data_IF_500132304445
#
_entry.id   IF_500132304445
#
_cell.length_a   1.000
_cell.length_b   1.000
_cell.length_c   1.000
_cell.angle_alpha   90.00
_cell.angle_beta   90.00
_cell.angle_gamma   90.00
#
_symmetry.space_group_name_H-M   'P 1'
#
loop_
_entity.id
_entity.type
_entity.pdbx_description
1 polymer ?
#
# COMPACT_ATOMS: atom_id res chain seq x y z
N UNK A 1 -3.45 1.36 -52.34
CA UNK A 1 -4.47 2.68 -52.42
C UNK A 1 -3.95 2.79 -50.69
N UNK A 2 -3.16 3.40 -50.45
CA UNK A 2 -2.57 4.69 -50.25
C UNK A 2 -3.58 5.37 -49.46
N UNK A 3 -3.02 5.54 -47.70
CA UNK A 3 -3.14 7.43 -47.67
C UNK A 3 -2.04 7.38 -46.20
N UNK A 4 -0.87 7.92 -46.66
CA UNK A 4 -0.09 8.64 -45.03
C UNK A 4 -0.56 9.89 -44.92
N UNK A 5 -0.60 9.86 -43.49
CA UNK A 5 -0.72 11.37 -42.97
C UNK A 5 -0.58 11.20 -41.74
N UNK A 6 0.58 11.50 -40.89
CA UNK A 6 1.46 12.67 -40.66
C UNK A 6 1.96 12.98 -39.62
N UNK A 7 3.25 12.29 -39.13
CA UNK A 7 3.91 12.52 -38.13
C UNK A 7 3.98 14.55 -37.70
N UNK A 8 3.10 15.19 -36.61
CA UNK A 8 3.65 16.64 -36.28
C UNK A 8 5.10 16.77 -35.65
N UNK A 9 5.56 17.21 -35.85
CA UNK A 9 6.89 17.85 -35.29
C UNK A 9 6.61 18.67 -34.43
N UNK A 10 7.00 18.54 -33.31
CA UNK A 10 6.92 19.84 -31.64
C UNK A 10 8.44 19.87 -31.45
N UNK A 11 9.03 20.18 -32.81
CA UNK A 11 10.36 20.98 -32.29
C UNK A 11 10.38 22.54 -32.98
N UNK A 12 10.88 23.59 -32.25
CA UNK A 12 11.34 25.03 -32.53
C UNK A 12 10.48 25.45 -32.87
N UNK A 13 9.66 26.01 -31.20
CA UNK A 13 9.52 27.48 -31.22
C UNK A 13 10.77 28.69 -30.49
N UNK A 14 11.22 28.98 -31.90
CA UNK A 14 12.57 30.19 -31.72
C UNK A 14 11.38 31.36 -31.31
N UNK A 15 11.67 31.47 -30.40
CA UNK A 15 10.98 33.57 -30.34
C UNK A 15 11.84 33.60 -31.13
N UNK A 16 11.47 34.48 -32.19
CA UNK A 16 12.10 35.34 -33.06
C UNK A 16 12.29 36.72 -32.81
N UNK A 17 12.98 37.53 -32.27
CA UNK A 17 13.39 38.91 -31.25
C UNK A 17 12.32 39.81 -32.70
N UNK A 18 11.66 41.16 -32.36
CA UNK A 18 11.00 41.62 -32.91
C UNK A 18 11.82 42.40 -33.75
N UNK A 19 11.42 42.87 -34.97
CA UNK A 19 12.76 43.67 -35.89
C UNK A 19 13.27 45.73 -34.83
N UNK A 20 11.92 45.77 -34.07
CA UNK A 20 12.60 46.64 -33.11
C UNK A 20 13.65 46.59 -32.33
N UNK A 21 13.91 45.23 -31.43
CA UNK A 21 14.82 45.12 -30.84
C UNK A 21 16.19 45.12 -31.38
N UNK A 22 16.18 44.83 -32.58
CA UNK A 22 17.78 44.60 -32.83
C UNK A 22 17.87 45.87 -33.51
N UNK A 23 17.43 46.59 -33.58
CA UNK A 23 17.31 48.42 -34.60
C UNK A 23 18.15 48.93 -33.12
N UNK A 24 17.41 48.64 -31.86
CA UNK A 24 18.54 49.59 -30.67
C UNK A 24 19.44 48.79 -30.28
N UNK A 25 19.61 47.48 -30.63
CA UNK A 25 20.71 46.83 -30.46
C UNK A 25 21.96 47.41 -31.21
N UNK A 26 21.94 47.65 -32.51
CA UNK A 26 22.98 48.44 -33.42
C UNK A 26 23.90 49.46 -32.93
N UNK A 27 23.02 50.27 -31.81
CA UNK A 27 23.42 51.96 -31.36
C UNK A 27 24.24 51.35 -30.05
N UNK A 28 24.31 49.76 -29.70
CA UNK A 28 24.83 49.82 -28.10
C UNK A 28 26.40 49.67 -28.90
N UNK A 29 27.55 50.04 -28.83
CA UNK A 29 28.93 49.68 -29.37
C UNK A 29 29.56 48.06 -28.29
N UNK A 30 30.40 47.43 -28.89
CA UNK A 30 30.56 46.33 -28.24
C UNK A 30 30.74 46.04 -26.56
N UNK A 31 30.53 46.87 -25.69
CA UNK A 31 30.51 47.01 -24.44
C UNK A 31 29.12 46.78 -23.92
N UNK A 32 28.32 47.04 -24.55
CA UNK A 32 26.48 46.91 -24.38
C UNK A 32 26.36 45.55 -24.22
N UNK A 33 26.98 44.73 -25.32
CA UNK A 33 26.21 42.84 -25.58
C UNK A 33 27.09 42.20 -24.07
N UNK A 34 28.20 42.80 -23.30
CA UNK A 34 28.24 42.16 -22.43
C UNK A 34 27.52 42.31 -20.90
N UNK A 35 27.07 43.72 -21.00
CA UNK A 35 25.47 43.78 -19.98
C UNK A 35 24.65 42.95 -20.33
N UNK A 36 23.92 42.89 -21.45
CA UNK A 36 22.90 42.21 -21.81
C UNK A 36 22.98 40.62 -21.66
N UNK A 37 23.86 40.33 -22.38
CA UNK A 37 24.20 39.10 -21.42
C UNK A 37 24.56 38.26 -20.16
N UNK A 38 24.64 39.66 -19.39
CA UNK A 38 25.70 39.31 -17.77
C UNK A 38 24.08 39.68 -17.20
N UNK A 39 22.94 40.35 -17.62
CA UNK A 39 21.82 40.45 -16.85
C UNK A 39 20.78 39.35 -17.19
N UNK A 40 20.93 38.70 -18.18
CA UNK A 40 20.12 37.59 -18.51
C UNK A 40 21.13 36.74 -18.27
N UNK A 41 21.73 36.09 -17.73
CA UNK A 41 22.34 35.36 -16.77
C UNK A 41 22.00 35.51 -15.48
N UNK A 42 22.28 37.18 -15.12
CA UNK A 42 21.97 37.06 -13.39
C UNK A 42 20.33 36.77 -13.58
N UNK A 43 19.35 37.19 -14.50
CA UNK A 43 17.98 36.60 -14.29
C UNK A 43 17.86 35.59 -14.19
N UNK A 44 18.28 34.33 -15.07
CA UNK A 44 18.49 33.22 -15.37
C UNK A 44 19.45 32.01 -14.24
N UNK A 45 19.85 32.96 -13.07
CA UNK A 45 20.03 32.11 -12.06
C UNK A 45 18.96 32.15 -10.92
N UNK A 46 18.12 33.18 -11.29
CA UNK A 46 17.02 33.16 -9.85
C UNK A 46 16.11 32.73 -9.69
N UNK A 47 15.30 31.32 -10.62
CA UNK A 47 14.34 30.50 -11.26
C UNK A 47 14.68 29.25 -10.89
N UNK A 48 15.47 28.62 -10.51
CA UNK A 48 15.84 27.62 -9.57
C UNK A 48 15.03 27.81 -8.34
N UNK A 49 13.87 27.85 -8.26
CA UNK A 49 13.19 27.38 -7.01
C UNK A 49 13.58 26.39 -5.96
N UNK A 50 14.11 26.58 -5.52
CA UNK A 50 14.73 25.36 -4.33
C UNK A 50 13.98 24.38 -4.35
N UNK A 51 13.80 23.73 -5.42
CA UNK A 51 13.01 21.54 -4.77
C UNK A 51 12.85 22.10 -3.40
N UNK A 52 11.44 22.09 -3.42
CA UNK A 52 11.26 21.93 -1.51
C UNK A 52 11.27 20.60 -0.70
N UNK A 53 12.47 20.35 -0.41
CA UNK A 53 12.68 18.95 0.39
C UNK A 53 11.18 18.54 1.30
N UNK A 54 10.54 17.81 0.71
CA UNK A 54 9.41 17.54 1.54
C UNK A 54 9.40 16.92 2.69
N UNK A 55 10.35 15.91 2.85
CA UNK A 55 11.19 15.40 4.20
C UNK A 55 11.17 16.59 4.93
N UNK A 56 12.45 17.24 4.75
CA UNK A 56 12.74 18.62 5.95
C UNK A 56 11.38 19.19 5.94
N UNK A 57 10.63 19.61 5.04
CA UNK A 57 9.19 20.50 5.08
C UNK A 57 8.42 19.84 6.17
N UNK A 58 7.98 18.65 5.93
CA UNK A 58 6.98 17.81 6.91
C UNK A 58 7.77 17.74 8.36
N UNK A 59 8.87 17.42 8.21
CA UNK A 59 9.60 17.24 9.80
C UNK A 59 9.44 18.39 10.52
N UNK A 60 9.86 19.91 9.98
CA UNK A 60 9.74 20.73 10.68
C UNK A 60 8.13 20.87 11.03
N UNK A 61 7.39 21.01 9.98
CA UNK A 61 5.90 21.20 10.42
C UNK A 61 5.70 20.35 12.05
N UNK A 62 5.90 18.74 11.67
CA UNK A 62 6.16 17.93 12.86
C UNK A 62 6.49 18.43 14.24
N UNK A 63 7.55 19.16 14.09
CA UNK A 63 8.35 19.91 15.37
C UNK A 63 7.29 21.00 16.09
N UNK A 64 6.23 21.20 15.58
CA UNK A 64 5.37 22.35 15.93
C UNK A 64 4.61 21.70 17.04
N UNK A 65 3.94 22.22 18.24
CA UNK A 65 2.68 22.19 19.09
C UNK A 65 1.67 21.63 18.15
N UNK A 66 0.89 20.58 18.75
CA UNK A 66 -0.06 19.91 18.20
C UNK A 66 -1.43 20.82 17.49
N UNK A 67 -1.43 21.72 18.04
CA UNK A 67 -2.74 22.82 17.00
C UNK A 67 -2.06 23.89 16.16
N UNK A 68 -0.97 24.21 16.10
CA UNK A 68 -0.08 25.04 15.15
C UNK A 68 0.46 24.29 14.21
N UNK A 69 0.74 22.74 14.56
CA UNK A 69 1.14 22.02 13.39
C UNK A 69 0.00 21.94 12.74
N UNK A 70 -1.29 21.30 12.93
CA UNK A 70 -2.88 20.71 12.37
C UNK A 70 -3.24 22.54 11.38
N UNK A 71 -2.95 24.03 11.87
CA UNK A 71 -2.91 25.04 11.54
C UNK A 71 -2.31 25.01 10.19
N UNK A 72 -0.93 25.03 10.64
CA UNK A 72 0.27 25.18 9.10
C UNK A 72 -0.27 23.90 8.25
N UNK A 73 -0.80 22.78 8.37
CA UNK A 73 -1.32 21.30 7.32
C UNK A 73 -2.13 22.31 7.01
N UNK A 74 -3.24 22.63 7.20
CA UNK A 74 -4.68 22.97 6.95
C UNK A 74 -4.57 24.33 5.85
N UNK A 75 -3.58 25.52 5.97
CA UNK A 75 -3.11 26.76 5.20
C UNK A 75 -2.52 26.18 4.45
N UNK A 76 -1.60 25.09 4.44
CA UNK A 76 -0.80 24.64 3.19
C UNK A 76 -1.84 23.70 2.05
N UNK A 77 -2.20 23.17 2.94
CA UNK A 77 -3.77 22.24 2.01
C UNK A 77 -4.34 22.83 1.41
N UNK A 78 -5.05 24.50 1.88
CA UNK A 78 -5.89 24.85 1.18
C UNK A 78 -5.39 25.79 -0.16
N UNK A 79 -4.01 26.29 -0.10
CA UNK A 79 -3.09 26.57 -0.87
C UNK A 79 -3.05 25.44 -2.47
N UNK A 80 -2.71 23.81 -1.73
CA UNK A 80 -2.66 22.82 -2.92
C UNK A 80 -3.80 22.40 -3.17
N UNK A 81 -5.21 22.38 -2.53
CA UNK A 81 -6.49 22.51 -3.35
C UNK A 81 -6.65 20.90 -3.65
N UNK A 82 -6.19 20.08 -3.98
CA UNK A 82 -6.10 18.59 -4.49
C UNK A 82 -4.83 17.92 -3.69
N UNK A 83 -5.26 16.92 -3.42
CA UNK A 83 -4.44 15.25 -3.75
C UNK A 83 -4.40 14.03 -4.68
N UNK A 84 -3.21 13.79 -5.35
CA UNK A 84 -3.33 12.48 -6.23
C UNK A 84 -2.98 11.33 -5.37
N UNK A 85 -3.91 10.31 -5.27
CA UNK A 85 -4.06 9.46 -4.87
C UNK A 85 -3.72 8.26 -5.53
N UNK A 86 -2.71 7.36 -5.64
CA UNK A 86 -2.38 6.07 -5.86
C UNK A 86 -2.83 5.00 -4.96
N UNK A 87 -3.97 3.86 -5.01
CA UNK A 87 -4.02 2.94 -3.89
C UNK A 87 -4.63 1.64 -4.73
N UNK A 88 -4.63 0.59 -3.96
CA UNK A 88 -4.90 -0.74 -4.27
C UNK A 88 -6.12 -1.31 -3.64
N UNK A 89 -6.75 -0.29 -2.21
CA UNK A 89 -8.41 -0.56 -2.19
C UNK A 89 -8.85 -0.33 -3.06
N UNK A 90 -10.03 -1.12 -3.27
CA UNK A 90 -10.84 -1.33 -3.85
C UNK A 90 -11.83 0.31 -3.97
N UNK A 91 -12.55 0.81 -5.10
CA UNK A 91 -13.17 1.89 -5.38
C UNK A 91 -13.97 2.50 -4.23
N UNK A 92 -15.18 1.26 -3.98
CA UNK A 92 -16.34 1.39 -3.00
C UNK A 92 -15.98 1.80 -1.57
N UNK A 93 -14.85 1.04 -1.54
CA UNK A 93 -14.17 0.96 0.45
C UNK A 93 -13.11 2.11 0.29
N UNK A 94 -12.53 2.63 -0.86
CA UNK A 94 -12.21 4.00 -0.79
C UNK A 94 -13.25 5.50 -0.51
N UNK A 95 -13.80 5.35 -1.35
CA UNK A 95 -14.65 6.59 -2.07
C UNK A 95 -15.84 7.11 -0.75
N UNK A 96 -15.48 5.37 0.48
CA UNK A 96 -16.38 5.96 1.94
C UNK A 96 -15.37 6.64 2.47
N UNK A 97 -13.89 6.21 2.49
CA UNK A 97 -13.02 7.18 3.46
C UNK A 97 -12.54 8.32 2.52
N UNK A 98 -12.64 8.39 1.39
CA UNK A 98 -11.95 10.15 0.49
C UNK A 98 -13.62 11.26 1.14
N UNK A 99 -14.87 10.19 0.97
CA UNK A 99 -15.88 11.20 1.37
C UNK A 99 -16.01 11.66 2.57
N UNK A 100 -15.78 10.93 3.78
CA UNK A 100 -15.29 11.37 4.97
C UNK A 100 -13.97 12.26 4.79
N UNK A 101 -12.89 12.19 4.40
CA UNK A 101 -11.74 13.00 4.22
C UNK A 101 -12.12 14.45 4.20
N UNK A 102 -13.14 14.66 2.49
CA UNK A 102 -13.43 15.82 2.33
C UNK A 102 -14.89 16.49 2.97
N UNK A 103 -15.41 15.47 3.98
CA UNK A 103 -16.26 16.20 5.24
C UNK A 103 -15.51 16.81 5.53
N UNK A 104 -14.12 16.63 6.12
CA UNK A 104 -13.72 16.89 7.04
C UNK A 104 -13.10 18.14 6.88
N UNK A 105 -12.41 17.86 5.54
CA UNK A 105 -11.50 19.28 4.43
C UNK A 105 -12.38 19.64 3.64
N UNK A 106 -12.88 20.27 3.55
CA UNK A 106 -13.73 20.59 2.08
C UNK A 106 -13.16 21.39 1.08
N UNK A 107 -11.82 22.03 1.30
CA UNK A 107 -11.15 22.84 0.56
C UNK A 107 -10.29 21.75 -0.27
N UNK A 108 -10.64 20.57 -0.24
CA UNK A 108 -9.06 19.15 -0.84
C UNK A 108 -10.20 18.87 -1.86
N UNK A 109 -9.81 18.63 -2.74
CA UNK A 109 -10.11 17.42 -4.09
C UNK A 109 -9.64 15.98 -3.89
N UNK A 110 -9.66 14.64 -3.82
CA UNK A 110 -9.16 13.88 -3.88
C UNK A 110 -9.22 13.02 -4.98
N UNK A 111 -7.92 12.63 -5.92
CA UNK A 111 -7.98 12.32 -7.21
C UNK A 111 -7.68 10.44 -7.07
N UNK A 112 -8.34 9.97 -7.11
CA UNK A 112 -7.78 8.38 -6.25
C UNK A 112 -7.65 7.42 -8.06
N UNK A 113 -6.51 7.16 -8.12
CA UNK A 113 -6.57 6.20 -8.95
C UNK A 113 -6.30 4.65 -7.96
N UNK A 114 -6.88 3.79 -8.51
CA UNK A 114 -7.24 2.01 -8.18
C UNK A 114 -6.27 1.45 -9.43
N UNK A 115 -5.16 0.69 -8.77
CA UNK A 115 -4.43 0.28 -9.38
C UNK A 115 -3.76 -0.81 -8.66
N UNK A 116 -3.52 -2.16 -9.22
CA UNK A 116 -2.87 -3.43 -8.37
C UNK A 116 -1.33 -2.82 -7.46
N UNK A 117 -1.09 -3.41 -6.53
CA UNK A 117 0.53 -2.86 -6.01
C UNK A 117 1.55 -3.40 -7.18
N UNK A 118 1.69 -4.01 -7.75
CA UNK A 118 2.96 -4.57 -9.11
C UNK A 118 2.71 -2.93 -9.85
N UNK A 119 1.64 -2.64 -10.67
CA UNK A 119 1.45 -1.64 -11.51
C UNK A 119 1.55 -0.15 -10.58
N UNK A 120 1.38 0.12 -9.25
CA UNK A 120 1.51 1.34 -8.50
C UNK A 120 3.30 1.07 -8.52
N UNK A 121 4.15 -0.04 -8.23
CA UNK A 121 5.54 0.98 -8.39
C UNK A 121 5.84 0.84 -9.76
N UNK A 122 5.35 0.14 -10.16
CA UNK A 122 5.90 0.56 -11.94
C UNK A 122 5.74 1.66 -12.07
N UNK A 123 4.41 2.04 -12.44
CA UNK A 123 4.40 3.49 -12.28
C UNK A 123 4.64 4.68 -11.65
N UNK A 124 5.14 4.12 -10.35
CA UNK A 124 5.67 5.26 -9.72
C UNK A 124 7.22 5.29 -9.89
N UNK A 125 7.74 4.54 -10.34
CA UNK A 125 9.26 4.35 -10.69
C UNK A 125 9.64 5.21 -11.86
N UNK A 126 8.48 4.95 -12.99
CA UNK A 126 8.46 4.98 -14.40
C UNK A 126 8.50 6.96 -14.05
N UNK A 127 7.24 7.24 -13.74
CA UNK A 127 6.86 8.71 -13.33
C UNK A 127 8.24 9.70 -12.54
N UNK A 128 8.58 8.91 -11.47
CA UNK A 128 9.39 9.58 -10.57
C UNK A 128 11.00 9.77 -11.47
N UNK A 129 11.16 8.37 -12.65
CA UNK A 129 12.36 9.03 -13.63
C UNK A 129 12.26 9.92 -14.44
N UNK A 130 10.84 9.88 -14.90
CA UNK A 130 10.97 10.79 -16.17
C UNK A 130 10.44 12.50 -15.81
N UNK A 131 10.45 12.36 -14.02
CA UNK A 131 10.46 13.72 -13.64
C UNK A 131 8.67 14.31 -13.73
N UNK A 132 7.86 13.22 -14.05
CA UNK A 132 6.71 13.82 -14.61
C UNK A 132 6.04 13.79 -12.67
N UNK A 133 5.12 14.60 -12.34
CA UNK A 133 4.60 14.19 -10.96
C UNK A 133 3.79 13.23 -11.05
N UNK A 134 3.69 12.49 -9.67
CA UNK A 134 3.36 11.06 -9.66
C UNK A 134 2.11 11.61 -8.14
N UNK A 135 1.32 10.02 -7.78
CA UNK A 135 0.96 10.70 -7.01
C UNK A 135 1.52 11.26 -6.08
N UNK A 136 0.82 12.05 -4.92
CA UNK A 136 1.14 12.27 -3.73
C UNK A 136 1.13 11.48 -2.32
N UNK A 137 0.43 10.79 -2.78
CA UNK A 137 0.05 9.80 -1.78
C UNK A 137 -0.45 8.47 -2.24
N UNK A 138 0.75 6.91 -1.76
CA UNK A 138 1.11 6.01 -2.53
C UNK A 138 0.20 5.30 -0.84
N UNK A 139 -0.38 4.33 -1.33
CA UNK A 139 -1.21 3.76 -0.52
C UNK A 139 -1.10 1.85 -1.04
N UNK A 140 -0.75 0.87 -0.67
CA UNK A 140 -0.84 -0.40 -0.77
C UNK A 140 -0.50 -1.64 0.00
N UNK A 141 -0.23 -2.93 -0.32
CA UNK A 141 0.02 -3.58 0.30
C UNK A 141 1.82 -3.32 0.80
N UNK A 142 2.30 -3.56 1.69
CA UNK A 142 3.35 -3.23 2.69
C UNK A 142 4.93 -3.69 1.91
N UNK A 143 4.32 -5.47 1.18
CA UNK A 143 5.04 -6.26 0.41
C UNK A 143 5.93 -5.32 -0.59
N UNK A 144 5.79 -4.24 -0.75
CA UNK A 144 6.29 -3.82 -2.41
C UNK A 144 6.54 -2.37 -2.33
N UNK A 145 6.93 -1.75 -0.95
CA UNK A 145 6.86 -0.51 -0.20
C UNK A 145 8.45 -0.25 -0.15
N UNK A 146 9.34 -1.31 0.34
CA UNK A 146 11.16 -1.49 0.25
C UNK A 146 11.49 -0.94 -1.26
N UNK A 147 10.86 -1.22 -2.55
CA UNK A 147 11.56 -0.78 -3.79
C UNK A 147 11.04 0.80 -3.72
N UNK A 148 10.14 1.04 -3.29
CA UNK A 148 9.94 2.70 -3.26
C UNK A 148 10.82 3.25 -2.43
N UNK A 149 11.29 2.93 -1.29
CA UNK A 149 12.09 3.34 -0.35
C UNK A 149 13.69 3.47 -0.99
N UNK A 150 14.23 2.17 -1.20
CA UNK A 150 15.43 1.82 -2.09
C UNK A 150 15.40 2.73 -3.06
N UNK A 151 14.46 3.41 -4.24
CA UNK A 151 14.21 4.06 -5.01
C UNK A 151 14.17 5.75 -4.64
N UNK A 152 13.92 5.79 -3.53
CA UNK A 152 13.87 7.38 -3.04
C UNK A 152 13.17 7.83 -3.39
N UNK A 153 11.33 7.24 -3.81
CA UNK A 153 10.19 7.60 -4.40
C UNK A 153 9.34 8.10 -3.45
N UNK A 154 9.59 7.84 -2.09
CA UNK A 154 8.75 8.01 -0.71
C UNK A 154 9.63 8.78 0.42
N UNK A 155 8.93 9.32 0.81
CA UNK A 155 10.08 10.20 2.16
C UNK A 155 9.49 9.90 3.56
N UNK A 156 10.21 9.88 4.82
CA UNK A 156 9.92 9.81 5.70
C UNK A 156 8.58 11.14 6.45
N UNK A 157 7.86 10.28 6.70
CA UNK A 157 6.51 11.22 7.68
C UNK A 157 5.91 10.00 8.56
N UNK A 158 6.73 10.88 9.74
CA UNK A 158 6.00 10.52 11.19
C UNK A 158 4.61 10.83 11.24
N UNK A 159 3.66 10.46 11.10
CA UNK A 159 2.29 10.91 11.37
C UNK A 159 2.08 10.79 13.14
N UNK A 160 1.88 11.66 13.76
CA UNK A 160 1.88 11.73 15.15
C UNK A 160 0.33 10.71 15.76
N UNK A 161 -0.27 10.63 14.54
CA UNK A 161 -1.18 9.54 14.76
C UNK A 161 -0.52 8.13 14.88
N UNK A 162 0.75 7.87 14.64
CA UNK A 162 1.29 6.27 14.90
C UNK A 162 1.95 5.88 16.64
N UNK A 163 1.46 6.95 17.53
CA UNK A 163 1.66 7.08 18.91
C UNK A 163 0.14 5.72 19.43
N UNK A 164 -0.90 5.55 18.84
CA UNK A 164 -1.84 5.50 18.63
C UNK A 164 -1.97 3.73 17.89
N UNK A 165 -1.27 3.78 17.65
CA UNK A 165 -1.16 1.78 16.48
C UNK A 165 -0.70 1.06 17.74
N UNK A 166 -1.53 -0.06 17.36
CA UNK A 166 -0.80 -1.59 18.37
C UNK A 166 0.35 -1.74 18.03
N UNK A 167 0.84 -2.59 18.84
CA UNK A 167 2.16 -3.11 18.66
C UNK A 167 2.24 -4.03 17.65
N UNK A 168 3.03 -4.04 16.77
CA UNK A 168 4.00 -5.12 15.57
C UNK A 168 2.97 -3.77 14.61
N UNK A 169 2.63 -2.92 14.43
CA UNK A 169 2.09 -2.20 13.28
C UNK A 169 2.73 -0.29 13.47
N UNK A 170 4.10 -0.70 14.01
CA UNK A 170 4.28 0.56 13.72
C UNK A 170 5.44 0.15 13.16
N UNK A 171 6.09 1.24 12.15
CA UNK A 171 7.39 1.49 11.31
C UNK A 171 8.35 2.34 12.52
N UNK A 172 9.18 1.59 12.87
CA UNK A 172 10.58 2.46 13.05
C UNK A 172 11.29 3.50 13.11
N UNK A 173 11.26 3.42 11.61
CA UNK A 173 12.20 4.18 10.54
C UNK A 173 11.24 5.17 9.99
N UNK A 174 9.97 5.14 10.23
CA UNK A 174 8.77 6.20 9.78
C UNK A 174 9.09 6.18 8.17
N UNK A 175 9.23 5.33 7.62
CA UNK A 175 9.15 5.07 6.25
C UNK A 175 7.62 4.81 5.57
N UNK A 176 7.00 4.34 6.23
CA UNK A 176 5.35 4.61 6.15
C UNK A 176 4.67 4.07 7.16
N UNK A 177 3.14 4.52 7.25
CA UNK A 177 2.00 4.28 8.10
C UNK A 177 1.16 3.12 7.74
N UNK A 178 0.90 2.45 8.53
CA UNK A 178 0.05 1.42 8.57
C UNK A 178 -1.39 1.53 9.12
N UNK A 179 -2.35 1.24 7.71
CA UNK A 179 -3.45 1.74 7.85
C UNK A 179 -4.34 0.31 8.33
N UNK A 180 -4.33 -1.08 8.14
CA UNK A 180 -4.98 -1.43 8.08
C UNK A 180 -4.36 -3.26 7.89
N UNK A 181 -5.13 -4.41 8.23
CA UNK A 181 -4.27 -5.37 8.51
C UNK A 181 -5.62 -6.80 8.27
N UNK A 182 -5.07 -7.76 7.81
CA UNK A 182 -5.87 -8.89 7.69
C UNK A 182 -4.84 -10.35 8.07
N UNK A 183 -5.93 -10.70 8.77
CA UNK A 183 -5.40 -12.14 9.47
C UNK A 183 -5.95 -13.11 8.86
N UNK A 184 -4.89 -14.08 8.84
CA UNK A 184 -5.40 -15.30 8.50
C UNK A 184 -5.73 -15.79 8.99
N UNK A 185 -6.80 -17.01 8.63
CA UNK A 185 -7.37 -17.90 9.29
C UNK A 185 -7.82 -19.00 8.67
N UNK A 186 -7.83 -20.00 9.13
CA UNK A 186 -8.58 -21.53 8.30
C UNK A 186 -10.00 -21.56 8.38
N UNK A 187 -10.48 -21.12 7.55
CA UNK A 187 -12.00 -21.17 6.80
C UNK A 187 -12.55 -22.66 6.09
N UNK A 188 -13.88 -23.57 7.17
CA UNK A 188 -14.41 -24.38 6.66
C UNK A 188 -15.45 -24.45 6.36
N UNK A 189 -16.36 -25.58 5.84
CA UNK A 189 -17.44 -25.62 5.46
C UNK A 189 -18.19 -26.53 6.48
N UNK A 190 -19.11 -25.87 7.25
CA UNK A 190 -19.48 -26.29 8.25
C UNK A 190 -20.75 -27.10 7.98
N UNK A 191 -21.12 -28.00 6.96
CA UNK A 191 -21.76 -28.75 6.58
C UNK A 191 -20.66 -29.87 6.49
N UNK A 192 -19.93 -29.93 6.22
CA UNK A 192 -19.02 -31.19 6.10
C UNK A 192 -17.37 -31.15 6.70
N UNK A 193 -16.93 -30.28 7.37
CA UNK A 193 -16.23 -30.40 8.84
C UNK A 193 -17.16 -29.69 10.28
N UNK A 194 -17.41 -30.18 11.20
CA UNK A 194 -17.99 -30.07 12.07
C UNK A 194 -17.03 -28.68 13.23
N UNK A 195 -17.42 -28.12 13.68
CA UNK A 195 -16.65 -27.27 14.29
C UNK A 195 -15.81 -27.68 15.82
N UNK A 196 -15.78 -28.62 16.08
CA UNK A 196 -15.31 -29.65 17.26
C UNK A 196 -14.17 -30.37 16.62
N UNK A 197 -14.19 -30.81 15.43
CA UNK A 197 -13.32 -31.25 14.48
C UNK A 197 -12.24 -30.54 13.65
N UNK A 198 -12.98 -29.09 13.82
CA UNK A 198 -12.03 -28.00 12.72
C UNK A 198 -10.63 -28.06 13.14
N UNK A 199 -9.34 -28.04 12.81
CA UNK A 199 -8.13 -28.12 13.43
C UNK A 199 -8.36 -26.57 14.33
N UNK A 200 -6.90 -27.07 14.88
CA UNK A 200 -6.48 -25.68 15.97
C UNK A 200 -5.62 -25.31 16.12
N UNK A 201 -4.58 -26.30 15.23
CA UNK A 201 -2.64 -25.97 14.96
C UNK A 201 -2.81 -25.83 13.49
N UNK A 202 -1.61 -25.30 13.09
CA UNK A 202 -0.86 -26.05 11.79
C UNK A 202 -0.62 -27.65 11.83
N UNK A 203 -0.15 -28.00 12.82
CA UNK A 203 0.39 -29.50 12.55
C UNK A 203 -1.28 -29.90 13.10
N UNK A 204 -2.35 -30.01 13.26
CA UNK A 204 -3.50 -30.83 12.87
C UNK A 204 -3.55 -31.15 11.44
N UNK A 205 -3.03 -30.09 10.79
CA UNK A 205 -3.63 -30.40 9.10
C UNK A 205 -2.92 -31.20 8.72
N UNK A 206 -1.56 -32.38 9.40
CA UNK A 206 -0.75 -32.91 9.20
C UNK A 206 -1.74 -34.71 9.37
N UNK A 207 -2.68 -34.26 10.24
CA UNK A 207 -3.49 -35.59 10.74
C UNK A 207 -4.30 -36.41 8.82
N UNK A 208 -4.09 -37.55 9.12
CA UNK A 208 -4.90 -38.52 7.75
C UNK A 208 -6.20 -37.90 7.33
N UNK A 209 -7.04 -37.26 8.81
CA UNK A 209 -8.34 -37.25 8.41
C UNK A 209 -8.27 -36.16 7.42
N UNK A 210 -7.49 -35.21 7.01
CA UNK A 210 -7.39 -34.24 5.96
C UNK A 210 -7.04 -34.31 4.88
N UNK A 211 -6.56 -35.61 4.21
CA UNK A 211 -6.05 -35.93 3.02
C UNK A 211 -7.35 -36.21 1.97
N UNK A 212 -6.46 -35.14 1.07
CA UNK A 212 -7.58 -34.72 -0.23
C UNK A 212 -8.56 -33.74 -0.08
N UNK A 213 -8.45 -32.88 1.24
CA UNK A 213 -9.65 -32.15 1.97
C UNK A 213 -9.17 -31.07 2.15
N UNK A 214 -7.65 -30.62 1.98
CA UNK A 214 -6.98 -29.18 2.02
C UNK A 214 -7.09 -28.26 0.59
N UNK A 215 -7.47 -26.95 0.51
CA UNK A 215 -7.00 -26.14 -0.35
C UNK A 215 -6.26 -24.73 0.76
N UNK A 216 -4.83 -24.37 -0.87
CA UNK A 216 -4.39 -23.36 -0.35
C UNK A 216 -4.30 -22.87 -1.55
N UNK A 217 -4.14 -20.90 -1.51
CA UNK A 217 -4.16 -20.15 -2.31
C UNK A 217 -2.70 -20.21 -3.36
N UNK A 218 -2.49 -20.48 -4.28
CA UNK A 218 -0.96 -20.77 -4.78
C UNK A 218 -0.19 -19.53 -4.69
N UNK A 219 -1.16 -18.05 -4.35
CA UNK A 219 -0.20 -17.29 -4.18
C UNK A 219 -0.05 -16.93 -2.30
N UNK A 220 -0.29 -17.70 -1.76
CA UNK A 220 -0.03 -17.89 -0.47
C UNK A 220 1.12 -17.21 0.42
N UNK A 221 2.18 -16.40 -0.96
CA UNK A 221 3.70 -16.30 -0.35
C UNK A 221 3.50 -15.36 1.00
N UNK A 222 2.85 -14.48 0.91
CA UNK A 222 3.06 -13.57 2.85
C UNK A 222 2.60 -14.83 3.89
N UNK A 223 1.58 -15.55 3.85
CA UNK A 223 1.45 -16.56 4.74
C UNK A 223 2.45 -17.73 4.90
N UNK A 224 3.21 -17.97 3.73
CA UNK A 224 4.62 -18.52 3.82
C UNK A 224 5.48 -17.99 4.82
N UNK A 225 5.65 -17.01 4.20
CA UNK A 225 6.66 -15.81 4.97
C UNK A 225 6.47 -15.92 6.60
N UNK A 226 4.87 -16.09 6.63
CA UNK A 226 4.77 -15.89 8.63
C UNK A 226 4.93 -17.08 9.34
N UNK A 227 5.03 -18.00 8.47
CA UNK A 227 5.37 -19.60 8.80
C UNK A 227 7.07 -19.90 8.96
N UNK A 228 7.19 -19.17 7.60
CA UNK A 228 9.38 -19.12 8.16
C UNK A 228 9.40 -18.38 9.33
N UNK A 229 8.69 -17.00 9.17
CA UNK A 229 9.16 -16.54 10.54
C UNK A 229 8.91 -16.78 11.98
N UNK A 230 7.63 -17.53 11.80
CA UNK A 230 7.45 -18.64 12.95
C UNK A 230 8.10 -19.67 13.50
N UNK A 231 8.82 -20.87 12.75
CA UNK A 231 9.33 -21.84 12.60
C UNK A 231 10.97 -21.90 12.19
N UNK A 232 11.19 -21.04 11.32
CA UNK A 232 12.09 -21.51 10.20
C UNK A 232 12.18 -21.68 9.34
N UNK A 233 12.66 -21.39 8.40
CA UNK A 233 12.31 -21.96 6.50
C UNK A 233 12.69 -23.79 6.63
N UNK A 234 13.67 -24.09 7.44
CA UNK A 234 13.52 -25.52 6.76
C UNK A 234 12.45 -26.28 7.04
N UNK A 235 11.67 -25.91 8.93
CA UNK A 235 10.42 -26.58 9.44
C UNK A 235 9.57 -26.11 8.63
N UNK A 236 9.04 -25.05 7.94
CA UNK A 236 8.24 -24.40 7.10
C UNK A 236 7.90 -24.74 6.03
N UNK A 237 9.25 -25.12 5.19
CA UNK A 237 9.34 -26.08 3.96
C UNK A 237 8.62 -27.22 3.93
N UNK A 238 9.24 -28.42 4.92
CA UNK A 238 9.45 -29.72 5.52
C UNK A 238 7.16 -29.58 5.69
N UNK A 239 7.23 -28.66 6.38
CA UNK A 239 5.84 -28.77 6.37
C UNK A 239 4.65 -28.53 5.43
N UNK A 240 4.86 -27.37 4.56
CA UNK A 240 4.46 -27.14 3.76
C UNK A 240 4.45 -28.76 2.32
N UNK A 241 5.85 -28.95 1.91
CA UNK A 241 5.73 -30.10 1.71
C UNK A 241 4.91 -31.60 1.93
N UNK A 242 4.92 -32.15 3.04
CA UNK A 242 4.39 -32.74 3.98
C UNK A 242 2.58 -32.81 3.53
N UNK A 243 1.85 -31.12 3.45
CA UNK A 243 0.80 -30.76 2.93
C UNK A 243 0.56 -30.98 1.25
N UNK A 244 1.61 -31.13 0.24
CA UNK A 244 1.68 -31.75 -0.87
C UNK A 244 1.41 -33.03 -0.82
N UNK A 245 2.85 -33.68 -0.76
CA UNK A 245 2.93 -35.23 -1.09
C UNK A 245 2.09 -35.99 0.19
N UNK A 246 1.71 -35.68 1.68
CA UNK A 246 1.05 -36.63 1.94
C UNK A 246 -0.36 -36.47 2.40
N UNK A 247 -0.98 -35.02 2.18
CA UNK A 247 -2.36 -34.22 2.69
C UNK A 247 -3.11 -34.23 1.09
N UNK A 248 -2.15 -33.72 0.02
CA UNK A 248 -2.43 -34.33 -1.53
C UNK A 248 -3.21 -32.98 -1.01
N UNK A 249 -2.51 -32.00 -0.65
CA UNK A 249 -3.26 -30.54 -0.96
C UNK A 249 -3.43 -29.93 -2.04
N UNK A 250 -4.43 -29.39 -2.51
CA UNK A 250 -5.06 -28.11 -3.72
C UNK A 250 -4.43 -27.11 -3.76
N UNK A 251 -3.65 -26.64 -4.34
CA UNK A 251 -3.48 -25.42 -5.01
C UNK A 251 -4.62 -24.58 -6.06
N UNK A 252 -5.13 -23.58 -5.61
CA UNK A 252 -6.59 -23.13 -6.13
C UNK A 252 -5.93 -21.51 -6.23
N UNK A 253 -6.88 -20.61 -7.10
CA UNK A 253 -6.40 -19.44 -7.41
C UNK A 253 -6.92 -18.39 -7.01
N UNK A 254 -7.03 -17.16 -5.94
CA UNK A 254 -7.90 -15.99 -5.87
C UNK A 254 -9.00 -16.51 -4.13
N UNK A 255 -8.04 -15.59 -3.30
CA UNK A 255 -9.30 -16.12 -1.88
C UNK A 255 -10.20 -15.99 -1.69
N UNK A 256 -10.66 -14.91 -2.57
CA UNK A 256 -11.91 -14.57 -2.06
C UNK A 256 -12.95 -15.69 -2.79
N UNK A 257 -12.38 -16.32 -4.43
CA UNK A 257 -13.04 -17.04 -4.73
C UNK A 257 -13.04 -18.92 -4.45
N UNK A 258 -11.96 -19.27 -3.75
CA UNK A 258 -11.62 -20.32 -2.74
C UNK A 258 -12.63 -20.06 -1.55
N UNK A 259 -12.68 -18.99 -0.75
CA UNK A 259 -13.86 -18.73 0.35
C UNK A 259 -15.01 -19.29 -0.45
N UNK A 260 -15.85 -18.68 -1.55
CA UNK A 260 -16.79 -19.04 -2.20
C UNK A 260 -17.08 -20.49 -2.32
N UNK A 261 -15.99 -20.89 -3.07
CA UNK A 261 -16.36 -22.62 -3.33
C UNK A 261 -16.03 -23.21 -2.13
N UNK A 262 -15.49 -22.92 -0.80
CA UNK A 262 -15.59 -23.37 0.38
C UNK A 262 -16.84 -23.64 0.99
N UNK A 263 -17.49 -22.49 0.84
CA UNK A 263 -18.55 -21.99 1.28
C UNK A 263 -19.91 -23.04 0.22
N UNK A 264 -19.58 -22.86 -0.90
CA UNK A 264 -20.50 -24.11 -1.74
C UNK A 264 -20.12 -25.28 -1.63
N UNK A 265 -19.04 -25.39 -0.76
CA UNK A 265 -19.50 -27.16 -0.39
C UNK A 265 -17.94 -27.90 -1.14
N UNK A 266 -17.46 -27.35 -2.00
CA UNK A 266 -16.62 -27.61 -3.12
C UNK A 266 -14.95 -28.17 -2.48
N UNK A 267 -15.11 -27.83 -1.32
CA UNK A 267 -13.70 -27.64 -0.54
C UNK A 267 -14.01 -27.75 0.85
N UNK A 268 -13.50 -28.68 1.60
CA UNK A 268 -14.16 -28.80 3.17
C UNK A 268 -12.93 -27.51 3.63
N UNK A 269 -11.69 -27.53 3.54
CA UNK A 269 -11.03 -26.05 4.12
C UNK A 269 -9.73 -25.63 3.51
N UNK A 270 -9.94 -24.13 3.46
CA UNK A 270 -8.75 -23.23 3.20
C UNK A 270 -8.40 -22.82 3.94
N UNK A 271 -6.93 -23.41 4.02
CA UNK A 271 -5.80 -22.71 4.89
C UNK A 271 -5.24 -21.37 5.41
N UNK A 272 -5.46 -20.30 4.59
CA UNK A 272 -4.85 -19.31 4.24
C UNK A 272 -6.24 -18.33 3.95
N UNK A 273 -7.23 -18.38 4.62
CA UNK A 273 -8.41 -17.83 4.09
C UNK A 273 -8.24 -16.63 4.51
N UNK A 274 -8.68 -15.51 4.27
CA UNK A 274 -8.70 -13.85 4.59
C UNK A 274 -9.93 -13.82 5.41
N UNK A 275 -9.63 -13.84 6.77
CA UNK A 275 -10.72 -13.39 7.93
C UNK A 275 -12.25 -12.52 7.58
N UNK A 276 -11.81 -11.46 6.89
CA UNK A 276 -12.67 -10.83 6.59
C UNK A 276 -13.52 -11.51 4.75
N UNK A 277 -13.48 -12.08 4.49
CA UNK A 277 -13.71 -13.11 3.43
C UNK A 277 -14.80 -13.97 3.86
N UNK A 278 -14.48 -14.85 5.27
CA UNK A 278 -15.47 -15.46 6.33
C UNK A 278 -16.44 -15.24 6.68
N UNK A 279 -15.98 -13.51 7.27
CA UNK A 279 -17.44 -13.15 7.96
C UNK A 279 -17.73 -12.75 6.99
N UNK A 280 -17.66 -12.20 6.23
CA UNK A 280 -18.99 -12.10 4.94
C UNK A 280 -20.05 -12.57 4.40
N UNK A 281 -19.48 -14.15 4.33
CA UNK A 281 -19.97 -15.10 3.80
C UNK A 281 -20.80 -15.70 4.73
N UNK A 282 -20.41 -15.88 6.06
CA UNK A 282 -20.86 -16.02 7.18
C UNK A 282 -22.29 -15.00 7.43
N UNK A 283 -22.00 -14.22 7.49
CA UNK A 283 -23.03 -13.32 7.64
C UNK A 283 -24.33 -12.97 6.82
N UNK A 284 -24.11 -13.32 5.34
CA UNK A 284 -24.66 -13.58 3.99
C UNK A 284 -25.55 -14.69 4.56
N UNK A 285 -25.44 -15.92 5.52
CA UNK A 285 -26.16 -17.27 5.99
C UNK A 285 -25.11 -18.46 5.32
N UNK A 286 -23.99 -18.18 4.37
CA UNK A 286 -23.48 -19.21 4.15
C UNK A 286 -23.14 -20.41 5.09
N UNK A 287 -22.99 -21.41 4.74
CA UNK A 287 -22.25 -22.74 5.91
C UNK A 287 -20.67 -22.99 5.88
N UNK A 288 -20.46 -21.70 6.11
CA UNK A 288 -18.89 -21.51 6.96
C UNK A 288 -18.41 -20.93 8.18
N UNK A 289 -17.28 -21.26 8.92
CA UNK A 289 -16.54 -21.07 9.81
C UNK A 289 -15.07 -21.02 9.52
N UNK A 290 -14.36 -20.51 10.63
CA UNK A 290 -13.12 -20.05 10.83
C UNK A 290 -12.17 -20.22 11.80
N UNK A 291 -11.58 -20.39 11.90
CA UNK A 291 -10.44 -20.36 12.93
C UNK A 291 -9.19 -20.14 12.96
N UNK A 292 -8.83 -19.02 14.16
CA UNK A 292 -7.44 -18.20 14.16
C UNK A 292 -6.33 -19.44 14.76
N UNK A 293 -5.20 -19.67 14.31
CA UNK A 293 -4.03 -20.32 15.21
C UNK A 293 -3.79 -19.41 15.91
N UNK A 294 -2.77 -20.11 16.81
CA UNK A 294 -1.83 -19.35 17.52
C UNK A 294 -0.77 -19.26 17.50
N UNK A 295 0.31 -18.37 16.89
CA UNK A 295 -0.25 -16.92 17.09
C UNK A 295 -1.03 -16.82 15.81
N UNK A 296 -1.94 -16.06 15.42
CA UNK A 296 -2.64 -15.88 14.32
C UNK A 296 -1.41 -15.09 13.40
N UNK A 297 -1.41 -14.87 12.36
CA UNK A 297 -0.14 -14.87 11.19
C UNK A 297 -1.42 -13.59 10.37
N UNK A 298 -0.45 -12.85 10.31
CA UNK A 298 -0.96 -11.08 9.66
C UNK A 298 -0.53 -10.78 8.83
N UNK A 299 -1.39 -11.19 7.56
CA UNK A 299 -0.13 -10.41 6.20
C UNK A 299 0.38 -9.21 6.57
N UNK A 300 1.20 -8.76 5.24
CA UNK A 300 1.44 -7.73 5.26
C UNK A 300 0.89 -6.58 5.83
N UNK A 301 0.53 -5.48 6.28
CA UNK A 301 0.07 -4.70 6.69
C UNK A 301 0.00 -3.17 5.54
N UNK A 302 -1.68 -3.55 5.15
CA UNK A 302 -1.73 -2.28 3.69
C UNK A 302 -0.58 -0.64 4.64
N UNK A 303 0.33 -0.22 3.94
CA UNK A 303 0.21 1.03 4.20
C UNK A 303 0.35 2.22 3.74
N UNK A 304 0.44 3.38 3.82
CA UNK A 304 -0.05 4.46 3.41
C UNK A 304 1.58 5.32 3.06
N UNK A 305 2.32 6.42 2.36
CA UNK A 305 3.19 6.85 2.25
C UNK A 305 3.48 8.33 1.42
N UNK A 306 4.18 9.24 1.28
CA UNK A 306 3.86 10.02 1.39
C UNK A 306 5.08 10.45 -0.29
N UNK A 307 5.21 10.91 -1.44
CA UNK A 307 5.91 10.75 -2.60
C UNK A 307 6.94 11.98 -2.34
N UNK A 308 8.13 11.40 -2.44
CA UNK A 308 8.98 12.11 -2.13
C UNK A 308 9.23 13.59 -3.67
N UNK A 309 8.77 13.56 -4.80
CA UNK A 309 8.45 14.58 -5.62
C UNK A 309 6.86 15.24 -5.42
N UNK A 310 6.25 15.18 -4.59
CA UNK A 310 4.45 15.69 -4.36
C UNK A 310 5.51 17.46 -3.86
N UNK A 311 4.07 18.02 -4.96
CA UNK A 311 3.97 19.51 -4.93
C UNK A 311 2.55 19.87 -3.72
N UNK A 312 2.20 18.86 -2.94
CA UNK A 312 1.17 18.83 -2.05
C UNK A 312 1.56 19.10 -1.15
N UNK A 313 2.86 18.70 -0.37
CA UNK A 313 2.77 18.26 0.75
C UNK A 313 2.31 18.02 2.10
N UNK A 314 1.14 18.93 2.20
CA UNK A 314 0.67 19.75 3.21
C UNK A 314 -0.72 18.90 3.33
N UNK A 315 -1.42 18.38 2.13
CA UNK A 315 -2.45 17.69 1.80
C UNK A 315 -1.97 16.37 1.76
N UNK A 316 -1.21 15.55 1.35
CA UNK A 316 -0.49 14.26 1.57
C UNK A 316 -0.10 14.45 2.93
N UNK A 317 0.24 15.15 3.68
CA UNK A 317 0.43 14.63 4.86
C UNK A 317 -1.19 14.74 5.78
N UNK A 318 -2.08 15.49 4.84
CA UNK A 318 -2.90 15.63 5.93
C UNK A 318 -4.11 14.13 5.68
N UNK A 319 -3.83 13.57 4.76
CA UNK A 319 -4.60 12.25 3.87
C UNK A 319 -3.94 11.04 5.18
N UNK A 320 -2.46 11.02 5.23
CA UNK A 320 -2.02 9.99 5.89
C UNK A 320 -2.23 10.46 7.41
N UNK A 321 -2.75 11.51 8.22
CA UNK A 321 -2.73 11.48 9.23
C UNK A 321 -4.25 10.88 9.55
N UNK A 322 -4.93 11.55 8.82
CA UNK A 322 -6.72 11.29 8.16
C UNK A 322 -6.74 9.20 8.44
N UNK A 323 -5.75 8.94 7.14
CA UNK A 323 -5.83 7.51 7.57
C UNK A 323 -5.62 6.81 8.92
N UNK A 324 -4.79 7.41 9.61
CA UNK A 324 -4.51 6.89 10.89
C UNK A 324 -5.41 7.43 11.86
N UNK A 325 -6.31 8.40 11.71
CA UNK A 325 -7.09 8.88 12.45
C UNK A 325 -8.25 8.04 12.87
N UNK A 326 -8.41 8.34 14.28
CA UNK A 326 -9.92 7.32 14.81
C UNK A 326 -11.41 7.22 13.83
N UNK A 327 -11.93 8.53 13.53
CA UNK A 327 -12.97 7.87 12.84
C UNK A 327 -12.31 7.33 11.38
N UNK A 328 -11.57 7.43 10.28
CA UNK A 328 -11.18 6.43 9.53
C UNK A 328 -10.89 5.14 9.64
N UNK A 329 -10.61 4.81 10.88
CA UNK A 329 -10.17 3.11 11.34
C UNK A 329 -11.24 2.78 11.72
N UNK A 330 -12.21 3.42 12.14
CA UNK A 330 -13.31 2.82 12.39
C UNK A 330 -14.30 2.57 11.30
N UNK A 331 -14.60 3.76 10.36
CA UNK A 331 -15.15 3.31 8.92
C UNK A 331 -14.24 1.82 8.13
N UNK A 332 -12.74 1.83 8.58
CA UNK A 332 -12.36 0.52 8.03
C UNK A 332 -12.60 -0.49 8.81
N UNK A 333 -12.70 -0.62 10.16
CA UNK A 333 -13.12 -1.71 11.10
C UNK A 333 -14.70 -2.10 10.78
N UNK A 334 -15.56 -0.78 11.09
CA UNK A 334 -17.12 -1.59 10.93
C UNK A 334 -17.51 -1.60 9.67
N UNK A 335 -17.26 -1.04 8.65
CA UNK A 335 -18.23 -0.69 7.34
C UNK A 335 -17.48 -1.97 6.19
N UNK A 336 -16.00 -1.68 6.46
CA UNK A 336 -15.33 -2.99 5.45
C UNK A 336 -14.58 -4.31 6.66
N UNK A 337 -14.91 -4.21 7.45
CA UNK A 337 -14.54 -5.67 8.56
C UNK A 337 -12.71 -5.53 8.32
N UNK A 338 -11.86 -5.04 7.76
CA UNK A 338 -10.40 -4.47 8.29
C UNK A 338 -10.49 -4.94 9.55
N UNK A 339 -9.23 -5.37 9.51
CA UNK A 339 -8.40 -5.20 11.27
C UNK A 339 -7.55 -3.75 11.49
N UNK A 340 -8.23 -2.74 11.70
CA UNK A 340 -7.57 -2.02 12.18
C UNK A 340 -6.18 -1.79 13.01
N UNK A 341 -5.32 -1.09 12.58
CA UNK A 341 -3.84 -0.90 13.14
C UNK A 341 -3.98 -0.08 14.50
N UNK A 342 -5.38 0.83 14.78
CA UNK A 342 -5.57 1.49 16.43
C UNK A 342 -5.34 0.39 17.43
N UNK A 343 -5.22 0.91 18.76
CA UNK A 343 -5.42 0.15 19.47
C UNK A 343 -6.82 0.41 20.43
N UNK A 344 -7.21 1.62 20.08
CA UNK A 344 -8.29 2.63 20.40
C UNK A 344 -9.53 2.00 19.46
N UNK A 345 -9.44 1.54 18.36
CA UNK A 345 -10.60 0.73 17.70
C UNK A 345 -10.43 -0.45 17.97
N UNK A 346 -12.10 -1.19 18.29
CA UNK A 346 -12.13 -2.58 18.14
C UNK A 346 -12.15 -3.27 16.86
N UNK A 347 -11.65 -4.70 16.74
CA UNK A 347 -11.42 -5.51 15.75
C UNK A 347 -12.78 -5.69 15.49
N UNK A 348 -13.36 -6.38 14.19
CA UNK A 348 -14.80 -6.50 14.25
C UNK A 348 -14.62 -8.50 14.57
N UNK A 349 -13.19 -8.78 14.33
CA UNK A 349 -12.81 -10.42 14.68
C UNK A 349 -11.80 -10.07 15.80
N UNK A 350 -12.18 -10.40 16.95
CA UNK A 350 -11.24 -10.40 17.80
C UNK A 350 -10.08 -12.05 17.76
N UNK A 351 -8.82 -12.24 17.17
CA UNK A 351 -8.68 -13.61 17.09
C UNK A 351 -8.36 -14.31 18.96
N UNK A 352 -8.61 -13.55 19.68
CA UNK A 352 -8.64 -13.99 20.94
C UNK A 352 -7.08 -14.83 21.77
N UNK A 353 -5.93 -14.44 20.51
CA UNK A 353 -4.70 -15.27 20.61
C UNK A 353 -3.82 -13.76 19.95
N UNK A 354 -2.45 -14.68 20.76
CA UNK A 354 -0.96 -13.79 19.97
C UNK A 354 -1.12 -13.91 18.23
N UNK A 355 -1.11 -12.60 18.14
CA UNK A 355 -0.74 -12.26 16.32
C UNK A 355 0.62 -12.29 16.31
N UNK A 356 1.09 -12.48 15.16
CA UNK A 356 2.57 -12.03 14.42
C UNK A 356 1.94 -11.91 13.02
N UNK A 357 2.62 -10.33 13.11
CA UNK A 357 2.24 -9.61 11.71
C UNK A 357 3.87 -9.55 10.80
N UNK A 358 3.47 -10.16 9.88
CA UNK A 358 4.59 -10.20 9.02
C UNK A 358 5.08 -8.97 8.13
N UNK A 359 6.02 -8.57 8.83
CA UNK A 359 6.48 -7.27 8.35
C UNK A 359 7.34 -7.18 7.43
N UNK A 360 7.27 -6.59 6.10
CA UNK A 360 7.99 -6.54 4.70
C UNK A 360 9.08 -5.78 4.98
N UNK A 361 9.28 -4.61 6.13
CA UNK A 361 10.42 -3.97 6.32
C UNK A 361 11.62 -4.74 7.35
N UNK A 362 11.38 -5.87 7.78
CA UNK A 362 12.12 -6.93 8.01
C UNK A 362 12.95 -7.11 6.98
N UNK A 363 13.57 -8.46 6.96
CA UNK A 363 14.48 -9.43 6.48
C UNK A 363 13.91 -9.83 4.96
N UNK A 364 12.54 -10.16 4.72
CA UNK A 364 11.55 -11.46 3.64
C UNK A 364 11.23 -9.89 2.82
N UNK A 365 10.79 -8.79 2.77
CA UNK A 365 10.53 -7.98 2.22
C UNK A 365 11.68 -8.07 0.93
N UNK A 366 12.71 -8.08 1.38
CA UNK A 366 13.88 -7.61 0.43
C UNK A 366 13.82 -9.24 -0.09
N UNK A 367 13.70 -9.93 0.19
CA UNK A 367 13.89 -11.43 -0.26
C UNK A 367 12.37 -12.02 -0.91
N UNK A 368 11.57 -11.39 -1.10
CA UNK A 368 10.21 -11.56 -1.79
C UNK A 368 10.50 -12.21 -2.73
N UNK A 369 11.48 -11.98 -3.85
CA UNK A 369 11.33 -13.18 -4.68
C UNK A 369 11.56 -14.39 -4.36
N UNK A 370 12.83 -14.29 -3.69
CA UNK A 370 13.00 -15.73 -2.75
C UNK A 370 12.65 -16.66 -2.05
N UNK A 371 11.31 -16.47 -1.54
CA UNK A 371 9.93 -16.33 -0.99
C UNK A 371 9.28 -17.25 -1.72
N UNK A 372 8.92 -16.52 -3.05
CA UNK A 372 7.92 -16.85 -4.26
C UNK A 372 8.62 -18.19 -4.46
N UNK A 373 10.12 -17.85 -4.88
CA UNK A 373 10.63 -19.21 -5.45
C UNK A 373 10.71 -20.49 -4.57
N UNK A 374 10.64 -20.19 -3.61
CA UNK A 374 10.77 -21.26 -2.29
C UNK A 374 9.97 -21.82 -2.39
N UNK A 375 8.43 -21.06 -2.09
CA UNK A 375 7.16 -21.40 -2.20
C UNK A 375 6.92 -22.57 -3.57
N UNK A 376 7.28 -21.83 -4.72
CA UNK A 376 6.76 -22.72 -5.76
C UNK A 376 7.73 -23.83 -5.96
N UNK A 377 8.94 -24.13 -5.22
CA UNK A 377 9.68 -25.51 -5.30
C UNK A 377 9.21 -26.49 -4.59
N UNK A 378 8.28 -25.86 -3.47
CA UNK A 378 8.14 -26.66 -2.33
C UNK A 378 6.91 -27.59 -2.29
N UNK A 379 6.01 -26.11 -3.33
CA UNK A 379 4.40 -27.41 -3.73
C UNK A 379 4.90 -27.63 -5.51
N UNK A 380 5.61 -27.83 -5.92
CA UNK A 380 5.37 -28.65 -7.52
C UNK A 380 5.44 -29.84 -6.98
N UNK A 381 4.49 -30.71 -7.54
CA UNK A 381 4.43 -31.72 -7.39
C UNK A 381 5.38 -32.76 -8.72
#
# INVERSE_FOLDING_TARGET
MTSRRSLIDFAQIVVRPSVHLMDFMKGLGGKGWLFVVAINWLLGAELHSAEVNVETLLTDINRKPAEQRLQALMEGAKKEGIVYHYGSINAPDNDELTRAFTKQYPFLEVRYTRLGAEQIVNRAVTEFRSGVPSADVISMRGTFMPELWDKKIIVRYRSPMTAFLRRGFTDSEGLTATTFATGYAMIFNTTRVKPSEAPKSYEDLLHPRWKGRLVLDNDAHDWFAGLIDLMGEEKASSFLRKLVTEQGLKLKRNHSLITQLTAAGEHDLLIDGYVHNAVEFKTKGAPVDFIFTNPTIVKPPSVIAISAKTTRPHAAALMVDYYLSKPAQEIMAHKQSRWTTRADVKWFTDPGTEIHVVSPLKWWGRRYSEIVELFRKTTAQ
#
